data_IF_801933065221
#
_entry.id   IF_801933065221
#
_cell.length_a   1.000
_cell.length_b   1.000
_cell.length_c   1.000
_cell.angle_alpha   90.00
_cell.angle_beta   90.00
_cell.angle_gamma   90.00
#
_symmetry.space_group_name_H-M   'P 1'
#
loop_
_entity.id
_entity.type
_entity.pdbx_description
1 polymer ?
#
# COMPACT_ATOMS: atom_id res chain seq x y z
N UNK A 1 11.39 1.38 -13.45
CA UNK A 1 12.08 1.63 -12.85
C UNK A 1 13.45 0.79 -12.30
N UNK A 2 14.48 1.18 -12.66
CA UNK A 2 15.36 0.07 -12.26
C UNK A 2 15.61 -0.13 -10.95
N UNK A 3 15.32 -1.54 -10.39
CA UNK A 3 15.94 -2.39 -8.65
C UNK A 3 16.64 -3.45 -9.20
N UNK A 4 17.63 -3.25 -8.38
CA UNK A 4 19.03 -4.13 -9.22
C UNK A 4 19.21 -4.78 -10.48
N UNK A 5 18.92 -3.71 -11.52
CA UNK A 5 19.50 -3.68 -12.84
C UNK A 5 18.43 -4.13 -13.32
N UNK A 6 16.92 -4.60 -12.76
CA UNK A 6 16.34 -5.26 -14.16
C UNK A 6 15.24 -4.03 -13.65
N UNK A 7 14.47 -3.50 -14.68
CA UNK A 7 12.89 -2.62 -15.23
C UNK A 7 12.15 -3.18 -14.80
N UNK A 8 11.53 -2.81 -13.10
CA UNK A 8 10.29 -3.60 -12.31
C UNK A 8 9.12 -2.59 -12.70
N UNK A 9 7.87 -2.72 -12.98
CA UNK A 9 6.64 -1.57 -12.84
C UNK A 9 6.92 -1.70 -11.05
N UNK A 10 6.79 -0.34 -10.67
CA UNK A 10 6.75 0.05 -9.62
C UNK A 10 5.61 -0.63 -8.73
N UNK A 11 4.71 -0.90 -8.78
CA UNK A 11 3.15 -1.95 -8.29
C UNK A 11 4.05 -3.18 -8.14
N UNK A 12 4.67 -3.87 -9.11
CA UNK A 12 4.93 -5.22 -8.70
C UNK A 12 6.33 -5.49 -7.72
N UNK A 13 7.41 -4.37 -7.67
CA UNK A 13 8.34 -3.84 -6.44
C UNK A 13 7.41 -4.02 -4.91
N UNK A 14 6.61 -2.97 -5.37
CA UNK A 14 6.02 -3.19 -3.87
C UNK A 14 4.98 -3.82 -3.50
N UNK A 15 4.52 -4.70 -4.65
CA UNK A 15 3.61 -5.81 -4.33
C UNK A 15 4.74 -7.15 -3.67
N UNK A 16 5.97 -7.67 -4.04
CA UNK A 16 6.29 -8.36 -3.57
C UNK A 16 6.98 -8.20 -2.16
N UNK A 17 7.55 -6.83 -1.98
CA UNK A 17 7.63 -6.74 -0.78
C UNK A 17 6.58 -6.96 0.63
N UNK A 18 5.40 -6.91 0.10
CA UNK A 18 4.20 -6.80 0.70
C UNK A 18 4.43 -8.74 1.51
N UNK A 19 4.37 -8.78 0.35
CA UNK A 19 4.21 -10.86 0.08
C UNK A 19 5.64 -10.99 1.57
N UNK A 20 6.63 -10.33 1.90
CA UNK A 20 7.79 -10.66 2.50
C UNK A 20 7.53 -11.06 4.02
N UNK A 21 8.05 -11.43 4.98
CA UNK A 21 7.72 -11.81 6.26
C UNK A 21 8.35 -10.70 7.00
N UNK A 22 9.59 -11.07 6.41
CA UNK A 22 10.55 -9.75 6.83
C UNK A 22 11.38 -9.03 5.67
N UNK A 23 11.93 -7.47 5.99
CA UNK A 23 12.68 -6.71 5.23
C UNK A 23 14.00 -6.93 5.58
N UNK A 24 14.81 -7.28 4.97
CA UNK A 24 16.17 -6.80 5.42
C UNK A 24 17.17 -5.49 5.47
N UNK A 25 17.87 -5.49 6.13
CA UNK A 25 18.72 -3.96 6.18
C UNK A 25 19.13 -3.88 4.85
N UNK A 26 19.70 -4.55 3.70
CA UNK A 26 19.49 -4.20 2.10
C UNK A 26 18.80 -3.57 1.67
N UNK A 27 17.64 -4.45 1.50
CA UNK A 27 16.13 -4.06 1.17
C UNK A 27 15.87 -2.91 1.54
N UNK A 28 15.69 -2.32 2.76
CA UNK A 28 15.43 -1.50 3.25
C UNK A 28 16.29 -0.12 2.91
N UNK A 29 17.55 0.03 2.42
CA UNK A 29 18.11 0.67 1.52
C UNK A 29 17.65 0.78 0.46
N UNK A 30 17.59 0.22 -0.37
CA UNK A 30 16.71 -0.05 -1.69
C UNK A 30 15.23 1.00 -1.59
N UNK A 31 14.38 0.57 -0.47
CA UNK A 31 13.37 1.23 -0.59
C UNK A 31 13.70 2.64 -0.30
N UNK A 32 14.32 2.94 0.29
CA UNK A 32 14.50 4.63 0.94
C UNK A 32 15.20 4.79 -0.49
N UNK A 33 16.03 4.38 -1.47
CA UNK A 33 16.34 4.52 -2.30
C UNK A 33 14.94 4.93 -3.37
N UNK A 34 13.90 3.80 -3.37
CA UNK A 34 12.57 4.00 -4.41
C UNK A 34 11.99 5.17 -3.95
N UNK A 35 11.41 5.15 -2.75
CA UNK A 35 11.03 6.76 -2.30
C UNK A 35 11.58 7.77 -3.16
N UNK A 36 13.16 8.09 -2.64
CA UNK A 36 13.68 9.65 -3.34
C UNK A 36 13.02 9.33 -4.74
N UNK A 37 13.52 8.48 -5.53
CA UNK A 37 13.22 8.79 -6.73
C UNK A 37 12.02 8.71 -6.96
N UNK A 38 10.87 8.28 -6.47
CA UNK A 38 9.89 8.04 -6.78
C UNK A 38 8.76 9.31 -6.21
N UNK A 39 9.63 10.14 -4.96
CA UNK A 39 9.85 11.66 -4.92
C UNK A 39 9.98 12.52 -5.58
N UNK A 40 10.93 12.27 -6.05
CA UNK A 40 11.59 13.52 -7.33
C UNK A 40 10.55 13.37 -8.36
N UNK A 41 10.02 12.37 -8.84
CA UNK A 41 8.93 12.27 -9.85
C UNK A 41 7.65 13.11 -9.69
N UNK A 42 7.41 12.36 -8.34
CA UNK A 42 6.05 13.50 -7.95
C UNK A 42 6.29 14.84 -7.88
N UNK A 43 7.20 15.64 -6.77
CA UNK A 43 7.34 17.04 -7.04
C UNK A 43 7.53 17.30 -8.81
N UNK A 44 7.93 16.71 -9.52
CA UNK A 44 8.27 17.12 -11.20
C UNK A 44 6.48 17.25 -11.63
N UNK A 45 5.54 16.31 -11.28
CA UNK A 45 4.47 15.97 -11.59
C UNK A 45 3.71 16.90 -11.06
N UNK A 46 3.97 17.52 -9.45
CA UNK A 46 3.11 18.26 -8.92
C UNK A 46 3.70 19.82 -9.59
N UNK A 47 4.89 20.07 -9.68
CA UNK A 47 5.22 20.96 -10.56
C UNK A 47 4.66 21.70 -11.79
N UNK A 48 4.39 20.36 -12.74
CA UNK A 48 3.70 20.39 -14.08
C UNK A 48 2.49 20.83 -14.06
N UNK A 49 2.09 20.33 -13.19
CA UNK A 49 0.38 20.69 -12.73
C UNK A 49 0.05 22.31 -12.27
N UNK A 50 0.91 22.82 -11.59
CA UNK A 50 1.16 24.03 -11.07
C UNK A 50 1.60 25.09 -12.34
N UNK A 51 2.67 24.65 -12.83
CA UNK A 51 2.88 25.81 -13.93
C UNK A 51 2.43 25.26 -15.60
N UNK A 52 1.96 24.34 -16.01
CA UNK A 52 2.02 24.08 -17.27
C UNK A 52 0.23 24.35 -17.22
N UNK A 53 0.10 24.94 -18.43
CA UNK A 53 -1.23 24.71 -19.50
C UNK A 53 -2.13 23.42 -19.72
N UNK A 54 -1.80 23.35 -18.42
CA UNK A 54 -2.62 21.81 -19.31
C UNK A 54 -4.27 21.97 -19.86
N UNK A 55 -4.50 20.54 -20.69
CA UNK A 55 -5.51 20.38 -21.05
C UNK A 55 -7.04 19.37 -19.63
N UNK A 56 -7.68 19.51 -19.96
CA UNK A 56 -8.09 18.96 -18.76
C UNK A 56 -8.05 17.46 -18.62
N UNK A 57 -7.48 16.57 -19.96
CA UNK A 57 -7.13 15.62 -19.38
C UNK A 57 -6.28 14.73 -19.89
N UNK A 58 -5.40 15.55 -20.04
CA UNK A 58 -3.55 16.24 -19.39
C UNK A 58 -3.33 15.88 -17.97
N UNK A 59 -4.36 17.25 -17.63
CA UNK A 59 -4.38 17.61 -15.88
C UNK A 59 -4.95 16.40 -14.94
N UNK A 60 -5.76 15.81 -15.85
CA UNK A 60 -6.12 14.29 -14.73
C UNK A 60 -5.41 13.32 -15.32
N UNK A 61 -4.86 13.06 -15.80
CA UNK A 61 -3.89 11.99 -15.94
C UNK A 61 -2.58 11.92 -15.01
N UNK A 62 -2.40 13.28 -15.22
CA UNK A 62 -1.13 13.78 -14.33
C UNK A 62 -1.40 13.79 -12.89
N UNK A 63 -2.42 14.16 -12.19
CA UNK A 63 -3.29 13.86 -11.41
C UNK A 63 -3.02 12.28 -11.05
N UNK A 64 -3.54 11.27 -11.79
CA UNK A 64 -3.64 10.10 -11.59
C UNK A 64 -2.35 9.46 -11.29
N UNK A 65 -1.51 9.81 -11.72
CA UNK A 65 -0.19 9.54 -11.60
C UNK A 65 0.64 9.96 -10.19
N UNK A 66 0.70 11.32 -10.54
CA UNK A 66 1.05 11.52 -8.98
C UNK A 66 0.22 10.96 -7.93
N UNK A 67 -1.19 11.01 -7.39
CA UNK A 67 -2.12 9.88 -6.80
C UNK A 67 -1.22 8.39 -6.60
N UNK A 68 -0.83 8.36 -8.03
CA UNK A 68 -0.11 6.58 -7.99
C UNK A 68 0.81 6.53 -7.11
N UNK A 69 2.07 7.66 -7.42
CA UNK A 69 3.35 7.87 -6.79
C UNK A 69 2.77 7.68 -5.48
N UNK A 70 2.11 8.67 -5.00
CA UNK A 70 2.23 8.77 -3.69
C UNK A 70 1.50 7.64 -2.41
N UNK A 71 0.84 6.72 -3.21
CA UNK A 71 0.44 6.15 -2.67
C UNK A 71 1.42 4.99 -2.16
N UNK A 72 2.43 4.63 -3.21
CA UNK A 72 3.18 3.60 -3.57
C UNK A 72 4.31 4.19 -2.21
N UNK A 73 4.77 5.75 -2.29
CA UNK A 73 5.36 6.06 -1.37
C UNK A 73 4.97 5.54 0.43
N UNK A 74 3.51 5.84 0.37
CA UNK A 74 3.03 5.76 1.56
C UNK A 74 2.97 4.22 2.16
N UNK A 75 2.92 3.03 1.05
CA UNK A 75 3.15 1.75 1.15
C UNK A 75 4.40 1.19 1.28
N UNK A 76 5.63 1.67 0.60
CA UNK A 76 6.63 2.15 1.00
C UNK A 76 7.31 1.95 2.63
N UNK A 77 7.07 3.45 2.85
CA UNK A 77 7.18 3.85 4.43
C UNK A 77 6.71 2.75 5.22
N UNK A 78 5.03 2.30 5.28
CA UNK A 78 4.49 1.23 5.81
C UNK A 78 4.91 0.03 5.88
N UNK A 79 5.99 -0.65 4.89
CA UNK A 79 6.81 -1.52 4.85
C UNK A 79 8.00 -1.38 5.65
N UNK A 80 8.79 0.01 5.04
CA UNK A 80 9.84 -0.21 5.85
C UNK A 80 9.65 0.23 7.60
N UNK A 81 9.26 0.56 8.35
CA UNK A 81 8.70 0.86 9.54
C UNK A 81 7.95 0.00 10.09
N UNK A 82 7.59 -1.25 9.62
CA UNK A 82 6.75 -2.48 10.16
C UNK A 82 5.11 -2.37 10.43
N UNK A 83 4.90 -1.05 10.68
CA UNK A 83 3.53 -0.79 10.63
C UNK A 83 2.37 -1.54 9.86
N UNK A 84 3.02 -2.01 8.19
CA UNK A 84 1.84 -2.07 7.43
C UNK A 84 1.19 -3.93 7.99
N UNK A 85 2.21 -4.23 8.84
CA UNK A 85 2.30 -5.84 9.16
C UNK A 85 1.39 -5.64 10.57
N UNK A 86 1.80 -4.94 11.24
CA UNK A 86 0.92 -4.78 12.77
C UNK A 86 -0.61 -4.36 12.35
N UNK A 87 -0.46 -3.31 11.75
CA UNK A 87 -2.08 -2.45 10.98
C UNK A 87 -3.12 -4.20 10.43
N UNK A 88 -1.94 -4.81 9.66
CA UNK A 88 -2.84 -6.23 9.10
C UNK A 88 -3.07 -7.12 9.98
N UNK A 89 -2.01 -7.55 10.71
CA UNK A 89 -2.40 -8.46 11.87
C UNK A 89 -3.68 -8.32 12.76
N UNK A 90 -3.50 -6.79 13.55
CA UNK A 90 -4.77 -6.43 14.14
C UNK A 90 -5.90 -6.10 13.45
N UNK A 91 -6.05 -6.29 12.18
CA UNK A 91 -7.08 -6.24 11.28
C UNK A 91 -7.62 -7.87 11.26
N UNK A 92 -6.71 -8.64 11.14
CA UNK A 92 -6.77 -10.39 11.05
C UNK A 92 -7.48 -10.88 12.59
N UNK A 93 -6.98 -10.08 13.86
CA UNK A 93 -7.50 -10.30 15.10
C UNK A 93 -8.67 -10.09 15.27
N UNK A 94 -9.24 -8.17 14.69
CA UNK A 94 -10.34 -8.26 14.60
C UNK A 94 -11.81 -9.23 14.47
N UNK A 95 -11.11 -9.52 13.26
CA UNK A 95 -12.19 -10.28 12.08
C UNK A 95 -12.00 -12.30 12.28
N UNK A 96 -10.97 -12.62 13.36
CA UNK A 96 -10.93 -13.59 14.12
C UNK A 96 -11.83 -13.67 15.76
N UNK A 97 -11.99 -12.29 15.95
CA UNK A 97 -13.11 -12.45 17.23
C UNK A 97 -14.42 -12.00 16.00
N UNK A 98 -14.48 -11.29 15.46
CA UNK A 98 -16.23 -11.51 15.04
C UNK A 98 -16.51 -13.07 14.14
N UNK A 99 -15.69 -13.44 14.14
CA UNK A 99 -16.09 -14.72 13.44
C UNK A 99 -16.51 -15.58 15.04
N UNK A 100 -16.31 -15.55 15.56
CA UNK A 100 -16.23 -16.09 16.69
C UNK A 100 -17.70 -15.60 17.48
N UNK A 101 -17.72 -14.26 17.33
CA UNK A 101 -18.81 -13.89 17.95
C UNK A 101 -20.16 -14.69 17.36
N UNK A 102 -19.85 -13.95 15.76
CA UNK A 102 -21.05 -14.65 14.95
C UNK A 102 -21.08 -15.96 15.01
N UNK A 103 -20.08 -17.01 15.34
CA UNK A 103 -20.55 -18.57 15.29
C UNK A 103 -21.31 -18.68 17.06
N UNK A 104 -21.14 -18.08 17.78
CA UNK A 104 -21.95 -18.18 19.21
C UNK A 104 -23.08 -17.74 19.24
N UNK A 105 -23.76 -16.35 18.55
CA UNK A 105 -24.73 -16.05 17.86
C UNK A 105 -25.55 -17.21 17.26
N UNK A 106 -24.76 -17.39 15.82
CA UNK A 106 -25.88 -18.30 15.35
C UNK A 106 -26.71 -19.94 16.25
N UNK A 107 -25.29 -20.21 16.94
CA UNK A 107 -25.32 -20.98 17.71
C UNK A 107 -26.70 -21.14 18.73
N UNK A 108 -26.86 -19.63 19.44
CA UNK A 108 -28.00 -19.42 19.96
C UNK A 108 -29.16 -18.72 19.55
N UNK A 109 -29.42 -18.60 18.40
CA UNK A 109 -30.17 -18.89 17.36
C UNK A 109 -30.93 -19.75 17.15
N UNK A 110 -30.01 -21.12 16.88
CA UNK A 110 -30.56 -22.10 16.56
C UNK A 110 -31.06 -23.01 17.69
N UNK A 111 -30.60 -22.52 18.97
CA UNK A 111 -31.11 -23.21 20.36
C UNK A 111 -32.57 -22.76 20.66
N UNK A 112 -32.96 -21.44 20.22
CA UNK A 112 -33.80 -20.92 20.00
C UNK A 112 -34.88 -21.37 19.03
N UNK A 113 -34.72 -21.74 18.12
CA UNK A 113 -35.50 -21.96 16.61
C UNK A 113 -36.00 -23.84 17.16
N UNK A 114 -35.23 -24.90 18.38
CA UNK A 114 -35.30 -25.96 18.19
C UNK A 114 -36.75 -25.89 19.17
N UNK A 115 -36.97 -24.75 19.97
CA UNK A 115 -37.82 -24.80 21.07
C UNK A 115 -39.27 -24.32 20.51
#
# INVERSE_FOLDING_TARGET
MEVEGKDCPLHEYVWELIRKDEITPEEKEQIDNCIKLISGKEEEDEKELEEMALTRDEARALYHETAGLLRAIMDLRDIEDGSLKERTKHFQEKFADQRVRDAKLWLEFLKEVKK
#
